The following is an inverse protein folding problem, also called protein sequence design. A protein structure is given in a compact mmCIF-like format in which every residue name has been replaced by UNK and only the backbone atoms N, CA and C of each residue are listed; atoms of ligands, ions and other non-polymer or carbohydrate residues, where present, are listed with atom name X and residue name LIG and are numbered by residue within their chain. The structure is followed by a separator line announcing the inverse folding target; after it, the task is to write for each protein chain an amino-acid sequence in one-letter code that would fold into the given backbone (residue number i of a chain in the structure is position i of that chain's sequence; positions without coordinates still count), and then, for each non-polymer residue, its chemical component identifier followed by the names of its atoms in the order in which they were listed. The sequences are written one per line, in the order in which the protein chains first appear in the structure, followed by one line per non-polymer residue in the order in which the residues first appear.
data_IF_515924931382
#
_entry.id   IF_515924931382
#
_cell.length_a   1.000
_cell.length_b   1.000
_cell.length_c   1.000
_cell.angle_alpha   90.00
_cell.angle_beta   90.00
_cell.angle_gamma   90.00
#
_symmetry.space_group_name_H-M   'P 1'
#
loop_
_entity.id
_entity.type
_entity.pdbx_description
1 polymer ?
#
# COMPACT_ATOMS: atom_id res chain seq x y z
N UNK A 1 -15.46 31.69 -6.62
CA UNK A 1 -15.34 31.84 -5.26
C UNK A 1 -15.78 30.24 -5.07
N UNK A 2 -16.53 29.29 -5.68
CA UNK A 2 -16.68 27.88 -5.15
C UNK A 2 -15.37 27.12 -5.46
N UNK A 3 -14.80 27.49 -6.54
CA UNK A 3 -13.82 26.75 -6.96
C UNK A 3 -12.17 26.95 -5.64
N UNK A 4 -12.19 28.14 -5.45
CA UNK A 4 -11.41 28.52 -4.45
C UNK A 4 -11.46 28.41 -2.96
N UNK A 5 -12.97 28.26 -2.44
CA UNK A 5 -12.98 27.33 -1.16
C UNK A 5 -13.14 25.66 -1.29
N UNK A 6 -13.16 25.07 -2.28
CA UNK A 6 -12.61 23.61 -2.98
C UNK A 6 -11.18 24.06 -2.77
N UNK A 7 -9.96 24.57 -2.89
CA UNK A 7 -8.69 24.52 -3.38
C UNK A 7 -8.43 24.79 -2.17
N UNK A 8 -9.11 25.76 -0.74
CA UNK A 8 -8.58 26.57 0.54
C UNK A 8 -8.66 25.08 1.52
N UNK A 9 -10.20 24.16 1.02
CA UNK A 9 -10.52 22.97 1.90
C UNK A 9 -9.51 21.87 1.57
N UNK A 10 -9.27 21.62 0.57
CA UNK A 10 -8.64 20.14 -0.35
C UNK A 10 -7.14 20.70 0.07
N UNK A 11 -6.96 21.80 0.14
CA UNK A 11 -5.08 22.84 0.76
C UNK A 11 -5.53 22.06 2.27
N UNK A 12 -5.85 22.60 2.82
CA UNK A 12 -6.29 22.29 4.42
C UNK A 12 -6.75 20.63 4.90
N UNK A 13 -6.98 20.17 3.68
CA UNK A 13 -7.02 18.61 4.28
C UNK A 13 -6.26 18.15 3.54
N UNK A 14 -5.52 18.64 2.40
CA UNK A 14 -3.75 18.26 2.24
C UNK A 14 -3.20 18.06 3.14
N UNK A 15 -2.88 19.70 3.66
CA UNK A 15 -2.09 19.64 4.66
C UNK A 15 -2.03 18.82 6.32
N UNK A 16 -3.37 18.34 6.50
CA UNK A 16 -3.57 17.59 7.37
C UNK A 16 -3.33 16.08 7.70
N UNK A 17 -3.07 15.65 6.20
CA UNK A 17 -2.91 13.73 6.09
C UNK A 17 -1.52 14.55 5.22
N UNK A 18 -0.55 14.81 5.11
CA UNK A 18 0.57 15.36 4.87
C UNK A 18 1.86 14.28 5.50
N UNK A 19 2.79 13.66 5.07
CA UNK A 19 3.13 12.68 5.95
C UNK A 19 3.55 13.32 7.16
N UNK A 20 2.61 12.72 8.51
CA UNK A 20 3.01 13.29 9.81
C UNK A 20 4.25 12.91 9.98
N UNK A 21 4.82 11.87 10.23
CA UNK A 21 6.74 11.41 10.21
C UNK A 21 7.53 12.76 9.85
N UNK A 22 7.65 12.96 8.91
CA UNK A 22 8.45 14.01 8.11
C UNK A 22 8.14 15.52 8.34
N UNK A 23 7.14 15.78 8.36
CA UNK A 23 6.40 17.34 7.89
C UNK A 23 6.59 17.91 9.35
N UNK A 24 5.73 16.61 10.73
CA UNK A 24 4.96 17.12 11.20
C UNK A 24 5.27 15.85 12.65
N UNK A 25 6.61 16.06 13.13
CA UNK A 25 6.60 15.02 14.44
C UNK A 25 5.98 15.21 15.60
N UNK A 26 5.40 16.58 15.90
CA UNK A 26 4.77 16.27 17.51
C UNK A 26 3.63 15.98 16.89
N UNK A 27 2.76 15.78 15.61
CA UNK A 27 1.37 15.45 15.20
C UNK A 27 1.59 13.48 15.25
N UNK A 28 2.79 13.30 14.81
CA UNK A 28 3.22 12.10 14.69
C UNK A 28 3.57 11.66 16.37
N UNK A 29 3.53 12.42 17.40
CA UNK A 29 3.98 12.31 18.49
C UNK A 29 2.52 12.18 18.88
N UNK A 30 1.64 12.73 18.89
CA UNK A 30 0.66 13.17 19.22
C UNK A 30 -0.81 11.75 19.43
N UNK A 31 -0.40 11.34 17.81
CA UNK A 31 -1.08 10.31 17.32
C UNK A 31 -1.05 9.01 17.51
N UNK A 32 0.74 8.87 17.63
CA UNK A 32 0.97 7.49 17.75
C UNK A 32 2.16 7.57 19.17
N UNK A 33 1.56 7.80 19.96
CA UNK A 33 2.33 7.75 21.25
C UNK A 33 2.23 6.19 21.91
N UNK A 34 3.49 5.77 22.09
CA UNK A 34 3.66 4.37 22.73
C UNK A 34 4.38 4.24 23.76
N UNK A 35 4.38 5.53 24.87
CA UNK A 35 4.59 5.24 25.90
C UNK A 35 3.45 5.20 26.96
N UNK A 36 2.22 5.16 26.68
CA UNK A 36 1.41 4.61 27.54
C UNK A 36 1.85 3.29 28.74
N UNK A 37 2.29 2.16 27.86
CA UNK A 37 2.66 0.61 28.57
C UNK A 37 4.26 0.25 28.26
N UNK A 38 5.24 -0.31 28.96
CA UNK A 38 6.36 -0.67 28.72
C UNK A 38 6.90 -1.70 27.79
N UNK A 39 7.50 -1.79 27.34
CA UNK A 39 7.95 -2.13 25.99
C UNK A 39 7.38 -4.12 26.23
N UNK A 40 7.82 -4.88 27.52
CA UNK A 40 7.01 -5.93 28.30
C UNK A 40 5.77 -6.06 27.86
N UNK A 41 4.72 -4.86 28.65
CA UNK A 41 3.54 -5.22 28.22
C UNK A 41 3.36 -4.86 27.15
N UNK A 42 3.62 -4.78 26.06
CA UNK A 42 3.17 -4.27 24.57
C UNK A 42 3.50 -5.48 23.99
N UNK A 43 4.72 -6.59 24.69
CA UNK A 43 4.73 -7.78 23.67
C UNK A 43 3.88 -8.87 24.19
N UNK A 44 3.15 -8.57 25.79
CA UNK A 44 1.90 -9.20 26.07
C UNK A 44 0.65 -8.96 25.43
N UNK A 45 0.06 -7.83 24.84
CA UNK A 45 -0.71 -7.57 24.25
C UNK A 45 -0.57 -8.06 22.49
N UNK A 46 0.61 -8.95 22.43
CA UNK A 46 0.75 -9.02 21.00
C UNK A 46 0.36 -10.55 20.73
N UNK A 47 -0.82 -10.84 19.91
CA UNK A 47 -1.53 -12.53 20.20
C UNK A 47 -0.43 -12.67 19.04
N UNK A 48 0.06 -14.04 19.29
CA UNK A 48 0.89 -15.06 18.27
C UNK A 48 -0.01 -15.70 17.47
N UNK A 49 -0.08 -15.90 16.40
CA UNK A 49 -1.16 -16.25 15.38
C UNK A 49 0.61 -17.63 14.74
N UNK A 50 1.15 -18.64 14.83
CA UNK A 50 2.05 -19.23 14.24
C UNK A 50 1.24 -19.98 13.17
N UNK A 51 0.28 -20.44 12.93
CA UNK A 51 -1.06 -20.75 11.86
C UNK A 51 -0.92 -19.88 10.95
N UNK A 52 -1.82 -18.83 11.02
CA UNK A 52 -1.75 -18.07 9.93
C UNK A 52 -0.46 -17.35 9.25
N UNK A 53 0.91 -17.20 10.67
CA UNK A 53 1.83 -17.08 9.59
C UNK A 53 3.39 -18.19 8.61
N UNK A 54 2.50 -19.28 9.49
CA UNK A 54 2.91 -20.80 8.83
C UNK A 54 2.29 -20.44 7.09
N UNK A 55 1.10 -20.29 7.22
CA UNK A 55 0.39 -20.89 5.85
C UNK A 55 1.02 -19.88 5.33
N UNK A 56 0.65 -18.18 5.34
CA UNK A 56 1.12 -17.49 4.68
C UNK A 56 2.46 -17.47 4.10
N UNK A 57 3.58 -17.85 5.19
CA UNK A 57 5.11 -17.58 4.64
C UNK A 57 5.29 -19.07 3.51
N UNK A 58 4.30 -20.43 3.49
CA UNK A 58 4.44 -21.75 2.50
C UNK A 58 3.66 -20.69 1.07
N UNK A 59 2.58 -19.91 1.50
CA UNK A 59 1.99 -19.57 -0.27
C UNK A 59 3.00 -19.11 -0.94
N UNK A 60 4.07 -18.06 0.02
CA UNK A 60 4.68 -16.90 -0.74
C UNK A 60 5.68 -17.57 -0.84
N UNK A 61 6.22 -19.32 -0.16
CA UNK A 61 6.91 -19.73 -1.13
C UNK A 61 6.87 -21.08 -2.65
N UNK A 62 5.78 -21.05 -2.33
CA UNK A 62 5.21 -21.58 -3.54
C UNK A 62 4.71 -20.75 -4.62
N UNK A 63 4.33 -19.66 -4.63
CA UNK A 63 3.96 -18.68 -5.66
C UNK A 63 5.06 -17.78 -6.41
N UNK A 64 5.75 -17.54 -5.44
CA UNK A 64 7.65 -16.64 -5.80
C UNK A 64 8.04 -17.32 -6.64
N UNK A 65 8.14 -18.20 -6.32
CA UNK A 65 9.49 -19.33 -7.78
C UNK A 65 8.11 -19.31 -9.08
N UNK A 66 6.82 -19.47 -9.03
CA UNK A 66 5.97 -19.40 -9.99
C UNK A 66 5.75 -18.35 -11.13
N UNK A 67 6.45 -16.92 -10.27
CA UNK A 67 6.79 -16.04 -10.95
C UNK A 67 7.43 -15.86 -11.71
N UNK A 68 8.77 -16.42 -11.81
CA UNK A 68 9.79 -16.88 -12.54
C UNK A 68 9.85 -16.88 -13.85
N UNK A 69 9.05 -18.18 -14.21
CA UNK A 69 9.10 -18.56 -15.78
C UNK A 69 7.98 -17.18 -16.40
N UNK A 70 7.41 -16.47 -15.41
CA UNK A 70 6.17 -15.90 -15.94
C UNK A 70 6.76 -14.97 -16.51
N UNK A 71 7.16 -14.43 -15.53
CA UNK A 71 8.53 -12.88 -15.77
C UNK A 71 9.39 -13.22 -16.78
N UNK A 72 10.20 -14.47 -17.02
CA UNK A 72 10.96 -14.83 -18.26
C UNK A 72 9.88 -14.68 -19.38
N UNK A 73 8.71 -15.42 -19.36
CA UNK A 73 8.26 -15.51 -20.74
C UNK A 73 7.70 -14.10 -21.06
N UNK A 74 7.23 -12.76 -20.59
CA UNK A 74 7.32 -12.09 -21.19
C UNK A 74 8.04 -11.12 -21.30
N UNK A 75 9.51 -11.59 -20.77
CA UNK A 75 10.62 -10.66 -21.24
C UNK A 75 10.68 -10.68 -23.05
N UNK A 76 10.11 -11.98 -23.47
CA UNK A 76 10.79 -12.37 -24.93
C UNK A 76 10.37 -10.97 -25.71
N UNK A 77 11.71 -11.03 -26.55
CA UNK A 77 11.28 -9.38 -27.73
C UNK A 77 10.49 -9.53 -28.61
N UNK A 78 9.75 -11.13 -29.11
CA UNK A 78 8.47 -10.93 -29.84
C UNK A 78 6.71 -10.01 -29.13
N UNK A 79 7.11 -10.26 -27.74
CA UNK A 79 6.32 -10.42 -26.86
C UNK A 79 6.21 -8.67 -26.53
N UNK A 80 7.23 -8.33 -26.00
CA UNK A 80 7.46 -7.35 -25.71
C UNK A 80 7.35 -5.87 -26.36
N UNK A 81 6.96 -6.01 -28.03
CA UNK A 81 6.43 -5.18 -28.92
C UNK A 81 5.09 -4.61 -28.51
N UNK A 82 4.50 -5.50 -27.94
CA UNK A 82 2.72 -5.23 -27.26
C UNK A 82 3.25 -4.20 -26.39
N UNK A 83 2.40 -3.06 -25.97
CA UNK A 83 2.29 -2.50 -24.96
C UNK A 83 1.59 -3.19 -23.35
N UNK A 84 0.24 -3.99 -23.79
CA UNK A 84 0.36 -5.04 -23.12
C UNK A 84 1.35 -5.61 -22.19
N UNK A 85 1.69 -6.27 -23.04
CA UNK A 85 3.26 -7.25 -21.97
C UNK A 85 4.27 -6.51 -21.10
N UNK A 86 4.34 -5.38 -21.91
CA UNK A 86 5.08 -4.60 -20.84
C UNK A 86 4.57 -3.79 -19.51
N UNK A 87 3.05 -3.83 -20.10
CA UNK A 87 1.94 -3.47 -18.36
C UNK A 87 1.68 -4.30 -17.35
N UNK A 88 1.60 -5.29 -18.18
CA UNK A 88 2.03 -6.87 -17.52
C UNK A 88 3.12 -7.11 -16.56
N UNK A 89 4.08 -6.95 -17.25
CA UNK A 89 5.48 -7.41 -16.64
C UNK A 89 5.63 -6.06 -15.44
N UNK A 90 5.25 -5.10 -15.77
CA UNK A 90 5.30 -3.66 -14.68
C UNK A 90 4.24 -4.44 -13.38
N UNK A 91 3.26 -4.51 -13.45
CA UNK A 91 1.98 -5.73 -12.75
C UNK A 91 2.84 -6.64 -11.97
N UNK A 92 3.45 -7.35 -12.72
CA UNK A 92 4.34 -8.51 -11.99
C UNK A 92 5.09 -8.48 -11.33
N UNK A 93 6.33 -7.16 -11.44
CA UNK A 93 7.40 -6.61 -10.26
C UNK A 93 6.37 -6.19 -9.11
N UNK A 94 5.31 -5.32 -9.43
CA UNK A 94 4.25 -4.65 -8.20
C UNK A 94 4.30 -6.16 -7.02
N UNK A 95 3.57 -7.24 -8.28
CA UNK A 95 2.97 -8.67 -7.25
C UNK A 95 4.06 -9.06 -6.79
N UNK A 96 5.27 -9.29 -7.29
CA UNK A 96 6.69 -9.87 -6.64
C UNK A 96 6.58 -9.09 -4.94
N UNK A 97 6.91 -7.79 -5.26
CA UNK A 97 7.27 -6.77 -4.19
C UNK A 97 6.11 -7.15 -2.56
N UNK A 98 4.43 -7.27 -3.46
CA UNK A 98 3.33 -7.65 -2.72
C UNK A 98 3.41 -9.08 -2.10
N UNK A 99 3.67 -9.72 -2.65
CA UNK A 99 4.04 -11.25 -2.09
C UNK A 99 5.29 -11.28 -0.92
N UNK A 100 6.63 -10.27 -1.19
CA UNK A 100 7.39 -10.44 -0.26
C UNK A 100 6.66 -9.63 1.05
N UNK A 101 6.01 -8.93 0.97
CA UNK A 101 5.30 -7.79 1.91
C UNK A 101 3.80 -8.64 2.93
N UNK A 102 3.06 -9.20 1.63
CA UNK A 102 2.17 -9.82 2.68
C UNK A 102 2.15 -11.34 3.01
N UNK A 103 3.29 -12.65 2.30
CA UNK A 103 3.67 -13.71 2.71
C UNK A 103 4.65 -13.58 3.46
N UNK A 104 6.23 -12.90 3.07
CA UNK A 104 7.04 -13.01 3.95
C UNK A 104 6.27 -11.74 5.67
N UNK A 105 7.19 -10.86 5.84
CA UNK A 105 7.00 -9.60 6.47
C UNK A 105 5.74 -9.97 7.55
N UNK A 106 4.17 -9.88 6.88
CA UNK A 106 3.51 -9.89 7.46
C UNK A 106 3.22 -11.34 8.51
N UNK A 107 3.79 -12.67 7.32
CA UNK A 107 4.07 -14.06 8.34
C UNK A 107 4.69 -13.81 9.06
N UNK A 108 5.92 -13.42 8.86
CA UNK A 108 6.68 -13.26 10.13
C UNK A 108 6.45 -12.28 11.38
N UNK A 109 5.43 -11.33 11.20
CA UNK A 109 5.06 -10.69 12.32
C UNK A 109 3.68 -11.15 12.79
N UNK A 110 3.16 -11.94 12.03
CA UNK A 110 2.35 -13.08 12.56
C UNK A 110 2.47 -13.66 13.31
N UNK A 111 3.38 -14.24 13.05
CA UNK A 111 4.52 -15.45 14.43
C UNK A 111 5.30 -14.82 15.54
N UNK A 112 5.72 -13.46 15.44
CA UNK A 112 6.38 -12.80 16.33
C UNK A 112 5.06 -11.87 17.04
N UNK A 113 3.87 -11.94 16.83
CA UNK A 113 2.84 -11.15 17.47
C UNK A 113 2.97 -9.85 17.73
N UNK A 114 3.99 -9.32 16.24
CA UNK A 114 4.88 -7.71 16.97
C UNK A 114 3.19 -6.60 16.42
N UNK A 115 3.40 -5.55 17.66
CA UNK A 115 2.30 -4.76 17.53
C UNK A 115 3.31 -3.56 17.39
N UNK A 116 2.27 -2.90 16.65
CA UNK A 116 3.28 -1.15 16.26
C UNK A 116 4.25 -0.46 16.71
N UNK A 117 3.96 -0.55 18.53
CA UNK A 117 4.96 0.08 19.36
C UNK A 117 6.35 -0.35 19.23
N UNK A 118 6.28 -2.05 19.12
CA UNK A 118 7.62 -2.60 18.93
C UNK A 118 9.01 -1.29 18.31
N UNK A 119 7.89 -1.12 17.18
CA UNK A 119 9.38 -0.72 16.04
C UNK A 119 8.22 0.81 15.58
N UNK A 120 7.50 1.64 16.11
CA UNK A 120 7.15 2.29 15.81
C UNK A 120 7.33 3.49 14.34
N UNK A 121 8.67 3.55 14.38
CA UNK A 121 9.25 4.25 13.12
C UNK A 121 9.58 3.66 11.77
N UNK A 122 9.39 2.29 12.44
CA UNK A 122 9.73 1.06 10.95
C UNK A 122 8.38 0.95 10.22
N UNK A 123 7.50 0.92 11.76
CA UNK A 123 6.48 -0.19 11.17
C UNK A 123 5.15 0.96 10.59
N UNK A 124 5.24 2.48 10.51
CA UNK A 124 4.82 3.76 10.02
C UNK A 124 5.72 3.75 8.86
N UNK A 125 6.73 4.12 8.51
CA UNK A 125 7.74 4.55 7.51
C UNK A 125 7.16 3.24 5.93
N UNK A 126 6.95 2.02 6.85
CA UNK A 126 6.83 0.78 5.81
C UNK A 126 5.37 0.70 5.54
N UNK A 127 4.54 0.91 6.31
CA UNK A 127 3.08 1.06 6.20
C UNK A 127 2.68 2.25 5.36
N UNK A 128 3.33 2.98 5.05
CA UNK A 128 3.22 4.04 3.88
C UNK A 128 3.41 3.72 2.53
N UNK A 129 4.89 2.91 2.14
CA UNK A 129 5.19 2.15 1.43
C UNK A 129 4.37 1.16 0.87
N UNK A 130 3.92 0.43 1.63
CA UNK A 130 2.74 -1.12 1.55
C UNK A 130 1.52 -0.29 0.88
N UNK A 131 0.77 0.73 1.54
CA UNK A 131 0.01 1.38 0.96
C UNK A 131 0.23 2.18 -0.44
N UNK A 132 1.18 2.64 -1.14
CA UNK A 132 1.67 2.99 -1.94
C UNK A 132 2.03 1.42 -3.24
N UNK A 133 2.09 0.69 -2.57
CA UNK A 133 2.39 -0.50 -3.35
C UNK A 133 0.96 -0.91 -3.88
N UNK A 134 0.07 -1.14 -2.79
CA UNK A 134 -1.18 -1.72 -3.33
C UNK A 134 -2.07 -0.98 -4.49
N UNK A 135 -1.82 0.47 -4.18
CA UNK A 135 -2.36 1.41 -4.81
C UNK A 135 -2.25 1.31 -6.40
N UNK A 136 -0.43 1.20 -6.83
CA UNK A 136 0.11 1.64 -7.46
C UNK A 136 -0.22 0.02 -8.46
N UNK A 137 -0.67 -1.07 -7.40
CA UNK A 137 -1.02 -2.30 -8.14
C UNK A 137 -2.44 -2.40 -8.73
N UNK A 138 -3.38 -1.49 -8.05
CA UNK A 138 -4.45 -1.47 -8.45
C UNK A 138 -5.10 -0.56 -9.48
N UNK A 139 -4.25 0.74 -9.92
CA UNK A 139 -3.95 1.55 -10.52
C UNK A 139 -3.58 0.91 -11.91
N UNK A 140 -2.21 0.30 -12.14
CA UNK A 140 -1.81 -0.66 -13.09
C UNK A 140 -2.61 -1.63 -13.69
N UNK A 141 -3.51 -2.23 -12.58
CA UNK A 141 -4.47 -3.41 -13.05
C UNK A 141 -6.00 -2.97 -14.32
N UNK A 142 -6.30 -1.34 -13.49
CA UNK A 142 -7.05 -0.57 -14.63
C UNK A 142 -6.63 0.25 -15.35
N UNK A 143 -5.46 0.62 -15.85
CA UNK A 143 -4.74 1.00 -16.87
C UNK A 143 -4.62 -0.27 -18.07
N UNK A 144 -4.16 -1.73 -17.30
CA UNK A 144 -4.34 -2.72 -18.47
C UNK A 144 -5.76 -3.21 -18.84
N UNK A 145 -6.71 -3.02 -17.88
CA UNK A 145 -7.79 -3.21 -18.21
C UNK A 145 -7.92 -2.85 -19.15
N UNK A 146 -7.89 -0.91 -19.25
CA UNK A 146 -8.47 -0.33 -20.63
C UNK A 146 -7.60 -0.75 -21.93
N UNK A 147 -6.23 -1.06 -21.42
CA UNK A 147 -5.57 -1.38 -22.87
C UNK A 147 -6.30 -2.14 -23.54
N UNK A 148 -6.80 -3.42 -22.94
CA UNK A 148 -7.48 -4.22 -23.11
C UNK A 148 -8.46 -3.73 -24.23
N UNK A 149 -9.37 -3.45 -23.37
CA UNK A 149 -10.43 -2.23 -23.77
C UNK A 149 -10.35 -1.84 -25.25
N UNK A 150 -8.76 -1.30 -25.43
CA UNK A 150 -8.55 -0.65 -26.93
C UNK A 150 -8.38 -1.42 -27.57
N UNK A 151 -7.96 -2.64 -27.17
CA UNK A 151 -7.43 -3.37 -28.16
C UNK A 151 -8.64 -4.14 -28.93
N UNK A 152 -9.96 -4.57 -28.43
CA UNK A 152 -11.25 -5.03 -28.58
C UNK A 152 -11.68 -4.01 -29.63
N UNK A 153 -11.65 -2.88 -28.87
CA UNK A 153 -12.45 -2.02 -30.28
C UNK A 153 -11.54 -2.01 -31.62
N UNK A 154 -10.47 -1.82 -31.50
CA UNK A 154 -9.62 -1.66 -32.63
C UNK A 154 -9.91 -0.31 -33.33
N UNK A 155 -9.83 0.50 -32.58
CA UNK A 155 -9.69 1.86 -33.12
C UNK A 155 -8.44 2.31 -33.27
N UNK A 156 -8.12 2.54 -34.72
CA UNK A 156 -6.76 3.52 -34.85
C UNK A 156 -6.72 4.85 -33.89
N UNK A 157 -7.19 5.37 -33.61
CA UNK A 157 -6.77 6.68 -32.58
C UNK A 157 -6.59 6.13 -31.35
N UNK A 158 -7.60 5.21 -30.36
CA UNK A 158 -6.92 4.67 -29.03
C UNK A 158 -5.36 3.57 -29.45
N UNK A 159 -5.61 2.99 -30.10
CA UNK A 159 -4.62 2.19 -30.54
C UNK A 159 -3.30 2.82 -30.68
N UNK A 160 -3.05 3.90 -31.27
CA UNK A 160 -1.88 5.20 -31.38
C UNK A 160 -1.76 5.61 -30.08
N UNK A 161 -2.64 5.59 -29.12
CA UNK A 161 -2.36 6.14 -27.67
C UNK A 161 -1.53 5.22 -27.14
N UNK A 162 -1.20 3.80 -27.15
CA UNK A 162 -0.86 2.81 -26.81
C UNK A 162 0.48 2.20 -27.51
N UNK A 163 0.79 2.87 -28.78
CA UNK A 163 1.98 2.01 -29.55
C UNK A 163 3.41 3.54 -29.10
N UNK A 164 4.25 2.58 -29.33
CA UNK A 164 5.77 2.75 -29.46
C UNK A 164 5.67 3.09 -28.06
N UNK A 165 6.75 4.37 -27.55
CA UNK A 165 7.24 4.73 -26.48
C UNK A 165 6.32 5.53 -25.80
N UNK A 166 5.25 5.62 -26.46
CA UNK A 166 3.78 6.75 -25.56
C UNK A 166 3.62 5.50 -24.67
N UNK A 167 3.71 4.37 -24.47
CA UNK A 167 3.26 3.34 -23.43
C UNK A 167 3.88 3.87 -21.76
N UNK A 168 5.28 4.24 -21.95
CA UNK A 168 6.12 4.62 -20.81
C UNK A 168 5.33 5.77 -20.49
N UNK A 169 4.40 6.40 -20.93
CA UNK A 169 3.85 7.82 -20.47
C UNK A 169 2.38 7.29 -19.68
N UNK A 170 2.11 6.06 -19.67
CA UNK A 170 0.76 5.44 -19.03
C UNK A 170 1.76 4.70 -17.61
N UNK A 171 3.07 4.55 -17.66
CA UNK A 171 3.73 4.07 -16.09
C UNK A 171 3.89 5.29 -15.34
N UNK A 172 4.18 6.52 -16.52
CA UNK A 172 3.81 7.66 -14.97
C UNK A 172 2.40 7.73 -14.49
N UNK A 173 1.42 7.67 -14.92
CA UNK A 173 -0.05 7.68 -13.75
C UNK A 173 -0.02 6.84 -12.59
N UNK A 174 0.34 5.56 -12.46
CA UNK A 174 0.83 4.83 -11.36
C UNK A 174 1.91 5.25 -10.44
N UNK A 175 2.83 5.71 -11.25
CA UNK A 175 4.13 5.72 -10.11
C UNK A 175 3.34 7.91 -9.60
N UNK A 176 2.63 8.53 -9.95
CA UNK A 176 2.35 9.58 -9.30
C UNK A 176 1.12 9.28 -8.78
N UNK A 177 0.23 8.03 -8.93
CA UNK A 177 -0.50 7.83 -8.07
C UNK A 177 0.02 6.69 -6.64
N UNK A 178 1.16 6.52 -6.54
CA UNK A 178 2.83 5.94 -5.42
C UNK A 178 2.57 7.05 -4.65
N UNK A 179 3.03 7.91 -5.66
CA UNK A 179 3.81 9.00 -4.71
C UNK A 179 2.77 9.72 -3.81
N UNK A 180 1.61 10.16 -4.59
CA UNK A 180 0.33 10.78 -4.02
C UNK A 180 0.34 9.81 -2.50
N UNK A 181 -0.39 8.58 -2.86
CA UNK A 181 -0.53 7.42 -1.37
C UNK A 181 0.50 8.05 -0.50
N UNK A 182 1.76 8.09 -0.67
CA UNK A 182 2.65 7.42 0.07
C UNK A 182 2.73 9.48 0.99
N UNK A 183 2.44 9.70 0.71
CA UNK A 183 2.50 11.44 0.85
C UNK A 183 1.19 12.03 1.50
N UNK A 184 0.54 11.65 1.03
CA UNK A 184 -0.94 12.17 1.46
C UNK A 184 -2.03 11.32 1.70
N UNK A 185 -1.92 10.45 2.29
CA UNK A 185 -2.34 9.11 3.05
C UNK A 185 -2.16 8.48 3.96
N UNK A 186 -2.96 8.50 5.29
CA UNK A 186 -2.37 7.39 6.65
C UNK A 186 -1.95 6.28 6.64
N UNK A 187 -0.84 5.66 6.91
CA UNK A 187 -0.27 4.77 6.87
C UNK A 187 -1.14 3.41 7.36
N UNK A 188 -1.33 2.22 6.70
CA UNK A 188 -1.26 1.10 7.49
C UNK A 188 -0.31 0.60 7.99
N UNK A 189 -1.00 0.33 9.18
CA UNK A 189 -0.20 -0.24 10.77
C UNK A 189 -0.38 -1.78 10.84
N UNK A 190 0.85 -2.48 11.24
CA UNK A 190 0.65 -4.03 11.05
C UNK A 190 -0.02 -3.71 12.97
N UNK A 191 -1.12 -4.86 13.30
CA UNK A 191 -1.42 -5.02 14.11
C UNK A 191 -1.77 -6.73 14.37
N UNK A 192 -1.17 -6.98 15.36
CA UNK A 192 -1.13 -8.23 16.14
C UNK A 192 -2.60 -8.94 16.31
N UNK A 193 -3.50 -8.05 16.69
CA UNK A 193 -4.71 -8.50 17.52
C UNK A 193 -5.58 -9.28 16.07
N UNK A 194 -5.79 -8.06 14.99
CA UNK A 194 -5.98 -8.53 13.43
C UNK A 194 -5.43 -9.45 12.29
N UNK A 195 -4.37 -9.62 13.28
CA UNK A 195 -3.52 -10.31 11.94
C UNK A 195 -4.00 -9.49 10.48
N UNK A 196 -3.51 -7.97 10.55
CA UNK A 196 -3.52 -7.25 9.30
C UNK A 196 -2.94 -5.69 9.46
N UNK A 197 -3.22 -5.38 7.98
CA UNK A 197 -2.49 -3.90 8.25
C UNK A 197 -3.98 -2.99 8.10
N UNK A 198 -3.76 -2.42 9.29
CA UNK A 198 -5.14 -1.21 9.65
C UNK A 198 -4.39 -0.02 9.55
N UNK A 199 -5.49 1.04 8.78
CA UNK A 199 -5.50 1.99 9.38
C UNK A 199 -5.28 2.96 10.90
N UNK A 200 -5.88 2.28 11.71
CA UNK A 200 -6.53 2.38 13.55
C UNK A 200 -4.87 0.87 14.27
N UNK A 201 -4.05 1.46 14.50
CA UNK A 201 -3.43 0.95 15.10
C UNK A 201 -3.95 -0.06 16.40
N UNK A 202 -4.11 0.73 17.15
CA UNK A 202 -4.71 0.48 18.42
C UNK A 202 -6.42 -0.62 18.21
N UNK A 203 -6.90 -0.61 17.12
CA UNK A 203 -7.92 -1.75 17.10
C UNK A 203 -7.67 -2.91 17.89
N UNK A 204 -8.49 -2.66 18.68
CA UNK A 204 -8.84 -3.77 19.96
C UNK A 204 -7.93 -4.10 20.81
N UNK A 205 -7.15 -3.09 21.34
CA UNK A 205 -6.30 -2.62 22.48
C UNK A 205 -6.79 -1.66 23.23
N UNK A 206 -6.97 -2.14 24.31
CA UNK A 206 -7.52 -0.91 25.10
C UNK A 206 -6.09 0.05 25.84
N UNK A 207 -5.97 0.76 25.18
CA UNK A 207 -5.14 2.43 25.80
C UNK A 207 -5.86 3.37 26.17
N UNK A 208 -4.90 3.61 26.86
CA UNK A 208 -5.64 5.34 27.33
C UNK A 208 -5.12 6.54 25.84
N UNK A 209 -5.32 6.00 25.53
CA UNK A 209 -4.91 7.24 24.09
C UNK A 209 -6.73 7.04 23.09
N UNK A 210 -7.34 8.41 23.32
CA UNK A 210 -8.30 8.15 23.06
C UNK A 210 -8.61 7.64 21.37
N UNK A 211 -9.04 7.07 21.59
CA UNK A 211 -9.46 6.17 20.35
C UNK A 211 -10.12 7.13 18.91
N UNK A 212 -11.28 8.40 19.77
CA UNK A 212 -11.74 8.97 18.88
C UNK A 212 -10.85 10.28 18.21
N UNK A 213 -9.93 10.39 18.77
CA UNK A 213 -8.34 11.22 18.12
C UNK A 213 -7.83 10.52 16.89
N UNK A 214 -7.07 9.23 16.67
CA UNK A 214 -6.99 8.37 15.57
C UNK A 214 -7.91 8.26 14.75
N UNK A 215 -9.48 8.04 15.35
CA UNK A 215 -10.38 7.96 14.09
C UNK A 215 -10.94 8.75 13.37
N UNK A 216 -10.42 10.38 13.91
CA UNK A 216 -10.94 11.50 13.22
C UNK A 216 -9.98 11.73 11.77
N UNK A 217 -8.58 10.70 11.98
CA UNK A 217 -7.51 10.91 10.56
C UNK A 217 -8.07 9.98 9.74
N UNK A 218 -8.54 8.33 10.08
CA UNK A 218 -8.43 7.48 9.65
C UNK A 218 -9.87 7.79 9.22
N UNK A 219 -10.81 8.19 9.55
CA UNK A 219 -12.27 8.03 8.94
C UNK A 219 -12.32 8.91 7.87
N UNK A 220 -12.02 9.89 6.97
CA UNK A 220 -12.37 10.27 5.80
C UNK A 220 -11.67 9.65 4.87
N UNK A 221 -10.30 8.87 5.30
CA UNK A 221 -9.90 7.99 4.39
C UNK A 221 -10.62 6.74 4.51
N UNK A 222 -11.18 6.22 5.03
CA UNK A 222 -12.25 4.69 4.92
C UNK A 222 -13.47 4.96 4.03
N UNK A 223 -14.22 6.50 3.55
CA UNK A 223 -14.98 6.66 3.23
C UNK A 223 -14.92 6.73 1.65
N UNK A 224 -13.32 7.16 1.56
CA UNK A 224 -12.82 7.02 -0.08
C UNK A 224 -12.62 6.29 -0.51
N UNK A 225 -11.48 5.17 -0.04
CA UNK A 225 -11.71 3.59 -0.33
C UNK A 225 -12.58 2.75 -0.38
#
# INVERSE_FOLDING_TARGET
MVIVVSFSFFASFIHRIMEMYFFRHGDFQHYYNCSAKSDQEWSELGQHNVGIGITCIVIGLITLPLYIPCMTTMLRSELWQHSCYKLMFFNGVIDIIGIVNSCFITGYFAIQGTVFCHAPHFNYLYGCLIMGFWTVQCMTSVVLAFNRCVNFWNSSLLSSMFQGNRTYYWYLLPIVYFLYFCIFVPPCLYSSYVHMWVLDPFLGVDVDVDPALVRSVTKPVIQVV
#
